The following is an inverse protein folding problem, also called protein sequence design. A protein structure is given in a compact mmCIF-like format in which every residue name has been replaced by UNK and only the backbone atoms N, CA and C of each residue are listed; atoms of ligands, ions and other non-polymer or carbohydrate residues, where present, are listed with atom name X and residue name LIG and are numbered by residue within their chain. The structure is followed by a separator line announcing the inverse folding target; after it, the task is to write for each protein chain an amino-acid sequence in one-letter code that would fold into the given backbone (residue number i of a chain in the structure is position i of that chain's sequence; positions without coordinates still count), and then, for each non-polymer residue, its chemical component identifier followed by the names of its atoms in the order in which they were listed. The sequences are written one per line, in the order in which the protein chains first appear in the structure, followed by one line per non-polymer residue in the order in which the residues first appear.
data_IF_363076178411
#
_entry.id   IF_363076178411
#
_cell.length_a   1.000
_cell.length_b   1.000
_cell.length_c   1.000
_cell.angle_alpha   90.00
_cell.angle_beta   90.00
_cell.angle_gamma   90.00
#
_symmetry.space_group_name_H-M   'P 1'
#
loop_
_entity.id
_entity.type
_entity.pdbx_description
1 polymer ?
#
# COMPACT_ATOMS: atom_id res chain seq x y z
N UNK A 1 -0.69 3.82 -15.64
CA UNK A 1 -1.44 5.35 -16.18
C UNK A 1 -2.75 4.66 -16.04
N UNK A 2 -3.24 5.80 -16.02
CA UNK A 2 -4.75 5.53 -16.52
C UNK A 2 -5.36 6.90 -17.49
N UNK A 3 -5.95 6.34 -18.37
CA UNK A 3 -6.82 7.10 -19.03
C UNK A 3 -7.54 6.82 -20.34
N UNK A 4 -8.31 7.77 -21.23
CA UNK A 4 -9.27 8.04 -21.93
C UNK A 4 -8.52 7.20 -23.26
N UNK A 5 -9.53 6.54 -24.28
CA UNK A 5 -8.90 6.01 -25.15
C UNK A 5 -8.75 7.08 -26.51
N UNK A 6 -8.23 7.55 -26.86
CA UNK A 6 -8.32 8.56 -27.85
C UNK A 6 -8.04 8.21 -29.47
N UNK A 7 -7.50 7.19 -29.89
CA UNK A 7 -7.10 6.75 -30.88
C UNK A 7 -7.59 4.81 -31.10
N UNK A 8 -7.65 4.08 -31.40
CA UNK A 8 -7.66 2.83 -31.97
C UNK A 8 -7.33 1.79 -33.00
N UNK A 9 -6.40 1.47 -33.21
CA UNK A 9 -5.45 0.63 -34.44
C UNK A 9 -6.69 -0.32 -34.66
N UNK A 10 -6.76 -0.78 -35.92
CA UNK A 10 -7.48 -1.63 -36.53
C UNK A 10 -7.29 -3.15 -35.59
N UNK A 11 -6.68 -3.89 -35.28
CA UNK A 11 -6.31 -4.97 -34.39
C UNK A 11 -6.82 -4.60 -33.08
N UNK A 12 -7.12 -3.36 -32.91
CA UNK A 12 -7.64 -3.22 -31.06
C UNK A 12 -8.87 -3.06 -31.34
N UNK A 13 -9.83 -2.57 -32.12
CA UNK A 13 -11.38 -2.31 -31.92
C UNK A 13 -11.86 -3.18 -31.50
N UNK A 14 -11.70 -4.48 -31.61
CA UNK A 14 -12.35 -5.39 -30.70
C UNK A 14 -12.24 -5.53 -29.14
N UNK A 15 -11.41 -4.83 -28.88
CA UNK A 15 -10.75 -4.92 -27.34
C UNK A 15 -11.65 -3.22 -27.03
N UNK A 16 -11.32 -2.49 -27.21
CA UNK A 16 -11.11 -0.85 -27.19
C UNK A 16 -12.49 -0.07 -27.76
N UNK A 17 -12.49 0.73 -28.12
CA UNK A 17 -13.14 1.75 -28.60
C UNK A 17 -12.63 3.28 -28.05
N UNK A 18 -13.30 4.06 -28.88
CA UNK A 18 -12.17 5.78 -28.44
C UNK A 18 -13.73 5.93 -27.38
N UNK A 19 -13.12 6.56 -26.17
CA UNK A 19 -13.50 7.13 -25.24
C UNK A 19 -13.72 5.72 -23.76
N UNK A 20 -13.24 4.80 -24.37
CA UNK A 20 -12.64 4.00 -23.12
C UNK A 20 -12.25 4.45 -22.33
N UNK A 21 -12.45 3.90 -21.14
CA UNK A 21 -11.23 4.22 -19.81
C UNK A 21 -10.41 3.09 -19.85
N UNK A 22 -9.11 2.89 -20.02
CA UNK A 22 -8.13 2.22 -19.99
C UNK A 22 -6.84 2.22 -19.01
N UNK A 23 -6.47 0.88 -18.15
CA UNK A 23 -5.19 1.25 -17.74
C UNK A 23 -4.52 0.39 -18.33
N UNK A 24 -3.19 0.89 -18.32
CA UNK A 24 -1.89 0.44 -18.56
C UNK A 24 -0.72 0.22 -17.52
N UNK A 25 -0.36 -0.77 -17.51
CA UNK A 25 1.67 -0.65 -16.79
C UNK A 25 2.77 -0.34 -17.00
N UNK A 26 2.50 -0.48 -18.61
CA UNK A 26 3.65 -0.05 -19.55
C UNK A 26 3.81 1.47 -19.67
N UNK A 27 2.97 2.27 -18.97
CA UNK A 27 2.99 3.84 -19.05
C UNK A 27 3.21 4.31 -18.09
N UNK A 28 4.40 5.78 -17.67
CA UNK A 28 4.67 5.95 -17.16
C UNK A 28 2.84 7.48 -16.44
N UNK A 29 2.54 7.56 -15.33
CA UNK A 29 1.29 8.40 -15.63
C UNK A 29 2.00 10.09 -15.56
N UNK A 30 3.20 10.53 -16.01
CA UNK A 30 3.35 12.10 -16.22
C UNK A 30 3.73 12.25 -17.29
N UNK A 31 2.51 11.98 -18.36
CA UNK A 31 2.49 12.38 -19.72
C UNK A 31 0.90 12.28 -20.10
N UNK A 32 0.53 13.83 -20.76
CA UNK A 32 -1.03 13.82 -21.56
C UNK A 32 -0.99 12.86 -22.28
N UNK A 33 0.01 12.12 -22.96
CA UNK A 33 -0.84 11.00 -24.09
C UNK A 33 -0.01 9.79 -24.47
N UNK A 34 -0.27 8.79 -24.47
CA UNK A 34 0.95 7.83 -24.61
C UNK A 34 0.18 6.67 -25.73
N UNK A 35 0.96 6.34 -26.72
CA UNK A 35 0.84 4.76 -27.19
C UNK A 35 1.01 3.43 -26.63
N UNK A 36 0.26 3.13 -26.27
CA UNK A 36 -0.22 1.22 -25.35
C UNK A 36 0.05 0.66 -26.59
N UNK A 37 0.39 -0.93 -26.05
CA UNK A 37 -0.07 -2.14 -26.95
C UNK A 37 -1.24 -2.30 -26.05
N UNK A 38 -2.23 -2.86 -26.59
CA UNK A 38 -3.52 -3.31 -26.49
C UNK A 38 -3.86 -4.60 -25.58
N UNK A 39 -2.60 -5.31 -26.11
CA UNK A 39 -2.65 -6.24 -25.26
C UNK A 39 -1.85 -6.38 -23.82
N UNK A 40 -1.52 -5.03 -23.51
CA UNK A 40 -0.77 -4.27 -22.25
C UNK A 40 -1.37 -3.43 -21.38
N UNK A 41 -3.09 -3.44 -22.00
CA UNK A 41 -4.10 -2.30 -21.42
C UNK A 41 -5.43 -3.53 -21.03
N UNK A 42 -5.70 -3.12 -19.75
CA UNK A 42 -7.38 -3.52 -19.69
C UNK A 42 -7.68 -2.44 -19.61
N UNK A 43 -9.39 -2.70 -20.26
CA UNK A 43 -10.97 -1.72 -20.60
C UNK A 43 -11.30 -1.63 -18.95
N UNK A 44 -11.58 -0.54 -18.72
CA UNK A 44 -11.73 -0.14 -16.98
C UNK A 44 -13.59 -0.40 -17.34
N UNK A 45 -14.42 -0.22 -16.29
CA UNK A 45 -15.58 0.06 -15.96
C UNK A 45 -16.06 1.31 -16.70
N UNK A 46 -16.86 1.82 -17.38
CA UNK A 46 -17.70 3.46 -18.13
C UNK A 46 -17.73 4.28 -16.53
N UNK A 47 -17.96 3.94 -15.69
CA UNK A 47 -18.01 4.45 -14.29
C UNK A 47 -16.81 4.08 -13.30
N UNK A 48 -15.82 4.84 -13.48
CA UNK A 48 -14.67 4.88 -12.57
C UNK A 48 -14.26 6.10 -12.36
N UNK A 49 -14.06 6.11 -11.04
CA UNK A 49 -13.62 7.55 -10.77
C UNK A 49 -11.68 7.67 -11.32
N UNK A 50 -11.56 8.82 -12.02
CA UNK A 50 -10.41 9.09 -12.62
C UNK A 50 -9.04 9.39 -11.35
N UNK A 51 -9.53 9.77 -10.53
CA UNK A 51 -8.94 9.55 -9.18
C UNK A 51 -8.31 7.69 -8.55
N UNK A 52 -9.66 6.89 -8.69
CA UNK A 52 -9.20 6.07 -8.42
C UNK A 52 -8.27 5.25 -9.40
N UNK A 53 -7.82 5.96 -10.37
CA UNK A 53 -7.34 5.32 -11.61
C UNK A 53 -5.65 5.85 -10.94
N UNK A 54 -5.15 6.24 -10.73
CA UNK A 54 -4.27 6.97 -10.13
C UNK A 54 -3.61 6.21 -9.01
N UNK A 55 -4.33 5.19 -8.61
CA UNK A 55 -4.09 4.59 -7.40
C UNK A 55 -4.30 3.09 -7.89
N UNK A 56 -4.64 2.13 -9.08
CA UNK A 56 -5.11 1.34 -9.31
C UNK A 56 -3.80 0.21 -8.83
N UNK A 57 -2.56 0.90 -9.15
CA UNK A 57 -1.46 0.10 -9.46
C UNK A 57 -1.59 -0.25 -7.53
N UNK A 58 -1.28 0.60 -6.83
CA UNK A 58 -1.84 0.42 -5.39
C UNK A 58 -2.39 -0.09 -4.33
N UNK A 59 -3.86 -0.32 -5.41
CA UNK A 59 -4.53 -1.42 -5.07
C UNK A 59 -4.76 -2.41 -5.60
N UNK A 60 -4.27 -2.74 -6.96
CA UNK A 60 -4.13 -4.15 -7.59
C UNK A 60 -2.91 -4.68 -6.38
N UNK A 61 -1.97 -4.01 -5.76
CA UNK A 61 -0.93 -4.93 -5.26
C UNK A 61 -1.86 -5.02 -3.73
N UNK A 62 -2.26 -4.56 -3.17
CA UNK A 62 -3.22 -4.52 -1.84
C UNK A 62 -4.25 -5.99 -2.08
N UNK A 63 -4.91 -5.80 -3.09
CA UNK A 63 -5.61 -7.18 -3.63
C UNK A 63 -4.80 -8.35 -3.89
N UNK A 64 -3.62 -8.11 -4.64
CA UNK A 64 -2.96 -9.08 -4.59
C UNK A 64 -2.34 -9.93 -3.18
N UNK A 65 -2.06 -9.05 -2.45
CA UNK A 65 -1.29 -9.47 -1.04
C UNK A 65 -2.16 -9.87 0.22
N UNK A 66 -3.80 -10.06 -0.21
CA UNK A 66 -4.57 -10.57 0.60
C UNK A 66 -5.47 -11.62 -0.26
N UNK A 67 -4.68 -12.15 -1.70
CA UNK A 67 -5.05 -13.40 -2.58
C UNK A 67 -5.27 -14.51 -1.92
N UNK A 68 -4.69 -14.87 -0.54
CA UNK A 68 -4.52 -16.15 -0.03
C UNK A 68 -5.37 -16.26 1.56
N UNK A 69 -6.22 -14.71 1.44
CA UNK A 69 -6.81 -14.47 2.81
C UNK A 69 -8.27 -15.09 2.39
N UNK A 70 -8.95 -15.27 3.50
CA UNK A 70 -10.84 -15.30 3.43
C UNK A 70 -11.39 -15.14 4.51
N UNK A 71 -12.47 -14.59 4.74
CA UNK A 71 -13.42 -14.13 5.94
C UNK A 71 -12.82 -14.80 7.08
N UNK A 72 -12.27 -13.86 8.57
CA UNK A 72 -12.48 -14.22 9.42
C UNK A 72 -10.61 -14.35 9.84
N UNK A 73 -9.65 -14.36 8.96
CA UNK A 73 -8.46 -14.07 8.61
C UNK A 73 -7.94 -13.07 9.26
N UNK A 74 -6.96 -13.15 9.78
CA UNK A 74 -6.09 -11.73 10.90
C UNK A 74 -5.35 -11.69 9.99
N UNK A 75 -4.79 -10.45 9.69
CA UNK A 75 -3.51 -10.03 8.99
C UNK A 75 -3.23 -8.52 9.53
N UNK A 76 -1.65 -9.01 9.38
CA UNK A 76 -1.19 -7.73 10.23
C UNK A 76 -0.31 -7.10 9.26
N UNK A 77 -0.08 -5.14 8.62
CA UNK A 77 0.15 -4.67 7.95
C UNK A 77 1.14 -3.85 8.42
N UNK A 78 2.04 -3.44 8.55
CA UNK A 78 2.74 -2.13 8.51
C UNK A 78 3.21 -1.37 7.58
N UNK A 79 2.74 0.33 7.68
CA UNK A 79 2.89 1.35 6.48
C UNK A 79 1.52 1.30 6.20
N UNK A 80 0.39 1.47 7.22
CA UNK A 80 -0.54 2.02 6.74
C UNK A 80 -1.23 3.01 6.56
N UNK A 81 -0.64 4.28 6.75
CA UNK A 81 -0.15 5.54 6.04
C UNK A 81 0.00 5.38 4.58
N UNK A 82 0.30 4.62 3.48
CA UNK A 82 0.49 4.31 2.74
C UNK A 82 -0.83 3.93 1.62
N UNK A 83 -0.82 4.49 0.07
CA UNK A 83 -1.85 4.36 -0.56
C UNK A 83 -1.97 2.80 -0.90
N UNK A 84 -1.10 1.91 -0.36
CA UNK A 84 -1.28 0.14 -0.71
C UNK A 84 -2.03 0.22 0.91
N UNK A 85 -1.85 0.68 2.25
CA UNK A 85 -2.20 0.20 3.02
C UNK A 85 -3.55 0.52 3.25
N UNK A 86 -3.90 1.84 2.91
CA UNK A 86 -5.39 2.25 2.87
C UNK A 86 -6.10 1.07 1.87
N UNK A 87 -5.78 1.12 0.85
CA UNK A 87 -6.29 -0.30 0.34
C UNK A 87 -6.01 -1.47 0.86
N UNK A 88 -5.35 -1.84 1.48
CA UNK A 88 -5.74 -3.19 2.24
C UNK A 88 -6.74 -2.92 3.52
N UNK A 89 -6.62 -1.90 3.94
CA UNK A 89 -7.81 -1.58 4.96
C UNK A 89 -9.41 -1.65 4.34
N UNK A 90 -9.50 -1.01 3.32
CA UNK A 90 -10.67 -1.11 2.60
C UNK A 90 -11.24 -2.52 1.86
N UNK A 91 -10.47 -3.18 1.53
CA UNK A 91 -10.63 -4.74 0.97
C UNK A 91 -10.31 -5.87 2.12
N UNK A 92 -9.93 -5.56 2.84
CA UNK A 92 -9.84 -6.39 4.06
C UNK A 92 -11.52 -6.40 4.95
N UNK A 93 -11.79 -5.23 4.98
CA UNK A 93 -13.35 -5.16 5.62
C UNK A 93 -14.31 -5.62 4.56
N UNK A 94 -14.06 -5.37 2.89
CA UNK A 94 -15.08 -5.41 1.95
C UNK A 94 -14.70 -7.72 1.99
N UNK A 95 -13.57 -8.07 2.55
CA UNK A 95 -13.58 -9.32 2.36
C UNK A 95 -14.00 -10.30 3.66
N UNK A 96 -14.23 -9.23 4.70
CA UNK A 96 -14.62 -9.79 6.40
C UNK A 96 -12.88 -10.29 6.84
N UNK A 97 -11.75 -9.89 6.41
CA UNK A 97 -11.08 -10.31 6.87
C UNK A 97 -10.54 -8.96 7.68
N UNK A 98 -9.66 -9.62 8.97
CA UNK A 98 -9.25 -9.15 10.32
C UNK A 98 -7.54 -8.49 10.21
N UNK A 99 -8.25 -6.69 9.51
CA UNK A 99 -7.00 -6.00 9.61
C UNK A 99 -6.18 -5.22 11.05
N UNK A 100 -4.58 -5.45 11.42
CA UNK A 100 -4.28 -4.85 12.24
C UNK A 100 -2.98 -4.13 11.20
N UNK A 101 -3.73 -2.83 11.29
CA UNK A 101 -2.74 -1.98 10.46
C UNK A 101 -1.57 -0.93 11.01
N UNK A 102 -0.88 -0.82 11.36
CA UNK A 102 0.35 0.00 11.73
C UNK A 102 0.92 0.96 11.25
N UNK A 103 0.84 2.34 11.54
CA UNK A 103 1.33 3.30 10.88
C UNK A 103 3.03 3.82 11.63
N UNK A 104 3.18 4.47 10.73
CA UNK A 104 5.11 4.95 10.95
C UNK A 104 4.87 5.66 11.74
N UNK A 105 5.83 5.95 12.83
CA UNK A 105 6.22 6.96 13.59
C UNK A 105 6.69 7.95 13.03
N UNK A 106 7.35 7.78 11.87
CA UNK A 106 8.04 8.94 10.77
C UNK A 106 7.15 9.77 10.18
N UNK A 107 5.80 9.35 10.02
CA UNK A 107 4.89 9.87 9.47
C UNK A 107 4.56 11.29 10.22
N UNK A 108 4.20 12.08 9.46
CA UNK A 108 3.87 13.77 10.38
C UNK A 108 3.02 13.99 11.20
N UNK A 109 1.82 13.22 10.46
CA UNK A 109 0.77 12.99 11.65
C UNK A 109 -0.13 11.62 12.10
N UNK A 110 0.73 10.49 12.81
CA UNK A 110 0.50 9.54 12.81
C UNK A 110 -0.81 9.15 13.36
N UNK A 111 -1.37 9.72 14.07
CA UNK A 111 -2.58 9.87 14.50
C UNK A 111 -3.74 10.25 14.10
N UNK A 112 -3.38 11.35 12.47
CA UNK A 112 -5.03 11.61 12.31
C UNK A 112 -4.74 10.40 10.85
N UNK A 113 -3.66 9.54 10.76
CA UNK A 113 -3.42 8.60 9.68
C UNK A 113 -4.18 7.00 10.39
N UNK A 114 -3.75 6.95 11.51
CA UNK A 114 -4.69 5.94 12.52
C UNK A 114 -6.33 6.09 12.64
N UNK A 115 -6.47 7.63 12.90
CA UNK A 115 -8.42 7.59 12.62
C UNK A 115 -8.33 7.12 11.04
N UNK A 116 -8.25 7.94 10.44
CA UNK A 116 -8.44 7.50 8.82
C UNK A 116 -8.70 6.12 8.30
N UNK A 117 -7.53 5.22 8.65
CA UNK A 117 -7.23 3.74 8.91
C UNK A 117 -8.36 3.04 9.26
N UNK A 118 -8.95 3.75 10.46
CA UNK A 118 -10.21 3.30 11.50
C UNK A 118 -11.50 3.58 10.97
N UNK A 119 -11.80 4.66 9.99
CA UNK A 119 -12.85 5.34 9.04
C UNK A 119 -12.86 4.09 8.03
N UNK A 120 -12.11 3.95 7.38
CA UNK A 120 -12.29 3.06 5.97
C UNK A 120 -12.19 1.57 6.24
N UNK A 121 -11.94 1.02 7.25
CA UNK A 121 -12.27 -0.60 7.89
C UNK A 121 -11.07 -1.32 7.99
N UNK A 122 -9.98 -0.61 8.90
CA UNK A 122 -9.19 -1.29 9.61
C UNK A 122 -9.79 -1.56 10.90
N UNK A 123 -9.54 -3.30 11.50
CA UNK A 123 -10.02 -3.55 12.54
C UNK A 123 -9.60 -3.16 13.48
N UNK A 124 -8.29 -3.13 13.22
CA UNK A 124 -7.23 -2.21 14.73
C UNK A 124 -5.87 -1.28 14.04
N UNK A 125 -6.21 -0.20 14.11
CA UNK A 125 -4.94 0.82 13.56
C UNK A 125 -4.34 1.60 14.93
N UNK A 126 -3.52 1.72 14.52
CA UNK A 126 -2.19 2.17 15.64
C UNK A 126 -1.07 2.47 14.66
N UNK A 127 -0.63 3.42 15.98
CA UNK A 127 1.07 3.60 15.50
C UNK A 127 2.20 1.96 15.98
N UNK A 128 3.14 2.21 15.15
CA UNK A 128 3.56 1.03 14.83
C UNK A 128 4.57 0.49 16.42
N UNK A 129 4.74 1.40 17.01
CA UNK A 129 5.36 0.90 18.52
C UNK A 129 4.51 0.20 19.27
N UNK A 130 2.83 0.69 19.07
CA UNK A 130 2.00 0.21 20.00
C UNK A 130 1.75 -1.57 19.90
N UNK A 131 2.66 -2.33 18.60
CA UNK A 131 3.34 -3.81 19.19
C UNK A 131 4.21 -4.04 20.14
N UNK A 132 4.84 -2.97 20.39
CA UNK A 132 5.11 -3.02 21.94
C UNK A 132 4.76 -3.24 23.09
N UNK A 133 3.39 -2.73 23.13
CA UNK A 133 2.73 -2.22 24.46
C UNK A 133 2.28 -3.56 24.96
N UNK A 134 1.73 -4.15 26.02
CA UNK A 134 1.42 -4.86 26.61
C UNK A 134 0.22 -5.37 26.15
N UNK A 135 -0.62 -4.46 25.94
CA UNK A 135 -1.77 -4.40 25.63
C UNK A 135 -2.53 -4.84 24.21
N UNK A 136 -1.20 -4.60 23.43
CA UNK A 136 -1.20 -5.45 21.51
C UNK A 136 -1.37 -7.03 21.65
N UNK A 137 -0.65 -8.03 22.97
CA UNK A 137 -0.78 -9.12 23.31
C UNK A 137 -2.45 -9.59 23.46
N UNK A 138 -3.03 -8.86 24.08
CA UNK A 138 -4.52 -8.79 24.52
C UNK A 138 -5.32 -8.84 23.15
N UNK A 139 -4.80 -7.77 22.30
CA UNK A 139 -6.01 -7.73 21.25
C UNK A 139 -5.61 -8.59 20.25
N UNK A 140 -4.41 -9.26 19.96
CA UNK A 140 -4.09 -10.57 19.24
C UNK A 140 -5.04 -11.46 19.76
N UNK A 141 -5.22 -11.58 20.96
CA UNK A 141 -5.20 -12.41 21.69
C UNK A 141 -6.86 -12.80 21.56
N UNK A 142 -7.89 -11.73 21.64
CA UNK A 142 -9.24 -11.32 21.07
C UNK A 142 -9.22 -11.59 19.38
N UNK A 143 -8.47 -11.14 18.58
CA UNK A 143 -8.84 -11.37 16.87
C UNK A 143 -8.73 -13.15 16.72
N UNK A 144 -7.16 -13.61 16.79
CA UNK A 144 -6.70 -14.61 17.25
C UNK A 144 -5.34 -14.67 16.01
N UNK A 145 -4.54 -15.59 15.92
CA UNK A 145 -3.51 -15.53 15.31
C UNK A 145 -3.38 -15.11 14.03
N UNK A 146 -2.63 -14.45 13.37
CA UNK A 146 -2.84 -13.96 11.80
C UNK A 146 -2.14 -14.79 10.78
N UNK A 147 -2.91 -15.17 9.96
CA UNK A 147 -2.18 -15.99 8.86
C UNK A 147 -1.90 -14.88 7.78
N UNK A 148 -1.50 -13.88 7.78
CA UNK A 148 -0.96 -13.45 7.14
C UNK A 148 0.20 -12.18 7.88
N UNK A 149 1.49 -11.70 7.74
CA UNK A 149 2.12 -10.10 8.12
C UNK A 149 2.84 -9.93 6.66
N UNK A 150 2.66 -8.50 6.67
CA UNK A 150 2.68 -7.51 5.34
C UNK A 150 3.62 -6.62 6.43
N UNK A 151 5.02 -6.89 5.53
CA UNK A 151 5.92 -5.55 5.92
C UNK A 151 6.30 -4.50 4.72
N UNK A 152 5.88 -3.20 4.58
CA UNK A 152 6.55 -2.27 3.86
C UNK A 152 7.42 -2.13 4.23
N UNK A 153 7.98 -2.53 2.67
CA UNK A 153 9.88 -2.39 2.45
C UNK A 153 9.99 -0.73 2.32
N UNK A 154 9.77 0.15 1.69
CA UNK A 154 9.57 1.39 1.48
C UNK A 154 10.26 2.61 2.31
N UNK A 155 9.43 1.94 3.24
CA UNK A 155 10.22 2.37 4.78
C UNK A 155 11.06 2.16 5.66
N UNK A 156 11.71 0.79 5.07
CA UNK A 156 12.74 -0.14 5.94
C UNK A 156 14.09 -0.15 5.53
N UNK A 157 15.29 0.27 6.11
CA UNK A 157 16.13 -0.39 5.38
C UNK A 157 16.60 -1.78 6.08
N UNK A 158 16.23 -2.73 4.49
CA UNK A 158 16.08 -4.18 4.77
C UNK A 158 17.59 -4.63 5.24
N UNK A 159 18.71 -4.01 4.48
CA UNK A 159 20.27 -4.55 4.55
C UNK A 159 20.34 -4.25 6.06
N UNK A 160 20.42 -3.34 6.76
CA UNK A 160 20.57 -2.88 7.93
C UNK A 160 19.61 -3.34 9.10
N UNK A 161 18.44 -3.71 8.50
CA UNK A 161 17.50 -4.67 9.83
C UNK A 161 18.42 -6.35 9.69
N UNK A 162 18.38 -6.71 8.32
CA UNK A 162 19.08 -7.48 8.22
C UNK A 162 20.45 -8.05 8.68
N UNK A 163 21.19 -6.96 8.96
CA UNK A 163 23.01 -6.83 9.79
C UNK A 163 22.24 -7.11 11.09
N UNK A 164 21.58 -6.70 11.64
CA UNK A 164 20.66 -6.35 13.18
C UNK A 164 20.41 -7.62 13.43
N UNK A 165 19.50 -8.71 12.97
CA UNK A 165 18.86 -9.87 12.83
C UNK A 165 19.94 -10.99 12.98
N UNK A 166 21.37 -11.17 11.85
CA UNK A 166 21.91 -11.75 12.14
C UNK A 166 23.01 -11.57 13.04
N UNK A 167 23.62 -10.62 13.56
CA UNK A 167 24.11 -10.05 14.73
C UNK A 167 22.89 -10.87 15.94
N UNK A 168 21.98 -10.83 15.83
CA UNK A 168 21.05 -11.36 17.04
C UNK A 168 21.58 -13.44 17.09
N UNK A 169 21.73 -13.54 15.79
CA UNK A 169 22.29 -15.31 15.67
C UNK A 169 23.14 -15.58 16.56
N UNK A 170 24.41 -14.37 16.61
CA UNK A 170 25.66 -14.54 17.18
C UNK A 170 25.51 -14.31 18.78
N UNK A 171 24.64 -14.39 19.21
CA UNK A 171 23.99 -14.26 20.92
C UNK A 171 24.47 -12.18 21.05
N UNK A 172 23.56 -12.62 22.43
CA UNK A 172 23.27 -10.71 23.11
C UNK A 172 24.23 -9.81 23.04
N UNK A 173 25.50 -10.21 23.18
CA UNK A 173 26.31 -8.93 22.79
C UNK A 173 26.03 -8.49 21.34
N UNK A 174 25.97 -9.95 20.68
CA UNK A 174 27.12 -8.86 19.36
C UNK A 174 25.61 -8.40 18.69
N UNK A 175 24.48 -8.94 19.30
CA UNK A 175 23.18 -8.02 18.89
C UNK A 175 22.95 -6.88 18.92
N UNK A 176 23.27 -6.78 20.49
CA UNK A 176 23.83 -5.08 20.78
C UNK A 176 24.36 -4.66 20.33
N UNK A 177 25.84 -4.72 20.49
CA UNK A 177 26.50 -3.42 19.60
C UNK A 177 26.20 -3.56 18.29
N UNK A 178 25.59 -4.32 17.21
CA UNK A 178 25.16 -3.71 16.05
C UNK A 178 24.33 -2.70 16.16
N UNK A 179 22.96 -3.04 17.29
CA UNK A 179 21.98 -2.39 17.44
C UNK A 179 22.46 -0.41 18.37
N UNK A 180 23.54 -0.90 18.85
CA UNK A 180 24.33 0.39 19.24
C UNK A 180 24.96 1.27 18.58
N UNK A 181 25.31 0.77 17.30
CA UNK A 181 25.97 1.50 16.00
C UNK A 181 24.91 1.75 14.78
N UNK A 182 23.43 1.17 15.33
CA UNK A 182 22.77 1.18 13.83
C UNK A 182 22.01 2.84 14.01
N UNK A 183 21.50 3.71 12.90
CA UNK A 183 20.96 4.71 12.72
C UNK A 183 19.61 4.64 14.00
N UNK A 184 19.16 5.42 14.87
CA UNK A 184 18.11 5.02 14.81
C UNK A 184 16.77 4.65 14.97
N UNK A 185 16.12 4.87 13.26
CA UNK A 185 15.25 4.42 12.60
C UNK A 185 15.28 2.70 12.09
N UNK A 186 16.57 2.50 12.09
CA UNK A 186 16.72 0.94 11.89
C UNK A 186 16.97 0.17 12.86
N UNK A 187 17.63 0.76 14.34
CA UNK A 187 16.83 0.07 15.39
C UNK A 187 15.30 -0.05 15.78
N UNK A 188 14.44 0.77 15.43
CA UNK A 188 13.13 1.12 15.57
C UNK A 188 12.51 0.04 15.16
N UNK A 189 13.11 -0.11 13.16
CA UNK A 189 12.38 -1.15 12.41
C UNK A 189 13.28 -1.85 12.76
N UNK A 190 14.25 -2.65 13.20
CA UNK A 190 14.49 -4.08 13.21
C UNK A 190 13.83 -4.70 14.85
N UNK A 191 13.68 -3.80 15.49
CA UNK A 191 12.14 -4.59 16.84
C UNK A 191 11.12 -4.25 16.02
N UNK A 192 10.68 -3.43 15.68
CA UNK A 192 9.41 -4.02 14.67
C UNK A 192 9.54 -4.87 14.18
N UNK A 193 10.40 -5.44 13.40
CA UNK A 193 10.56 -6.87 12.55
C UNK A 193 10.46 -8.08 13.77
N UNK A 194 11.91 -7.79 14.45
CA UNK A 194 11.69 -9.14 15.35
C UNK A 194 10.30 -9.22 16.30
N UNK A 195 9.81 -8.12 16.42
CA UNK A 195 8.56 -8.40 17.37
C UNK A 195 7.33 -8.93 16.51
N UNK A 196 7.21 -8.36 15.51
CA UNK A 196 5.58 -9.18 14.42
C UNK A 196 6.55 -10.59 13.99
N UNK A 197 8.48 -10.68 13.98
CA UNK A 197 8.69 -12.50 13.88
C UNK A 197 8.04 -13.22 15.73
N UNK A 198 8.40 -12.47 16.31
CA UNK A 198 8.74 -13.44 17.86
C UNK A 198 6.74 -13.13 17.81
N UNK A 199 6.28 -12.07 18.12
CA UNK A 199 4.93 -12.25 18.59
C UNK A 199 3.83 -12.36 18.10
N UNK A 200 4.13 -12.63 16.73
CA UNK A 200 3.54 -13.45 15.22
C UNK A 200 3.84 -14.52 15.11
N UNK A 201 4.61 -15.37 15.51
CA UNK A 201 5.05 -16.63 15.25
C UNK A 201 3.93 -17.53 15.21
N UNK A 202 3.38 -17.11 14.67
CA UNK A 202 2.21 -18.31 14.41
C UNK A 202 3.11 -19.42 13.24
N UNK A 203 3.59 -20.57 12.97
CA UNK A 203 3.94 -21.58 12.49
C UNK A 203 3.81 -21.25 10.78
N UNK A 204 2.06 -21.08 10.93
CA UNK A 204 1.25 -21.04 9.17
C UNK A 204 1.39 -20.12 9.16
N UNK A 205 1.91 -18.44 9.87
CA UNK A 205 1.52 -17.15 9.14
C UNK A 205 2.16 -17.19 7.77
N UNK A 206 1.87 -16.73 6.59
CA UNK A 206 2.45 -16.05 5.24
C UNK A 206 2.79 -14.60 5.69
N UNK A 207 4.57 -14.45 5.12
CA UNK A 207 5.57 -13.47 5.37
C UNK A 207 5.65 -12.83 3.76
N UNK A 208 4.79 -11.51 4.12
CA UNK A 208 5.41 -10.62 2.82
C UNK A 208 5.81 -9.29 2.49
N UNK A 209 6.98 -9.36 2.15
CA UNK A 209 7.76 -7.62 2.02
C UNK A 209 7.06 -7.56 0.91
N UNK A 210 6.09 -6.76 0.81
CA UNK A 210 6.12 -5.50 -0.38
C UNK A 210 6.42 -4.32 -0.81
N UNK A 211 6.67 -3.79 -1.89
CA UNK A 211 7.49 -3.00 -2.38
C UNK A 211 8.87 -3.27 -2.16
N UNK A 212 9.49 -4.71 -2.35
CA UNK A 212 10.04 -5.27 -2.02
C UNK A 212 10.37 -6.39 -3.74
N UNK A 213 11.39 -6.32 -4.27
CA UNK A 213 12.11 -7.23 -5.57
C UNK A 213 12.40 -8.27 -4.80
N UNK A 214 12.44 -9.76 -5.43
CA UNK A 214 12.78 -10.97 -5.05
C UNK A 214 14.35 -10.98 -4.83
N UNK A 215 14.95 -10.03 -5.35
CA UNK A 215 16.35 -9.95 -4.69
C UNK A 215 16.70 -9.04 -3.57
N UNK A 216 15.81 -8.49 -3.18
CA UNK A 216 15.97 -7.56 -1.96
C UNK A 216 15.65 -8.08 -0.80
N UNK A 217 15.10 -9.10 -1.12
CA UNK A 217 14.70 -10.32 0.38
C UNK A 217 15.70 -10.74 0.83
N UNK A 218 15.95 -9.51 1.78
CA UNK A 218 17.43 -9.67 2.40
C UNK A 218 17.02 -10.17 4.19
N UNK A 219 15.85 -10.31 4.24
CA UNK A 219 15.06 -10.67 5.83
C UNK A 219 14.79 -12.43 5.07
N UNK A 220 15.60 -13.21 6.57
CA UNK A 220 15.03 -14.48 6.20
C UNK A 220 13.28 -15.25 6.59
N UNK A 221 12.93 -15.60 6.08
CA UNK A 221 11.25 -15.90 5.75
C UNK A 221 10.46 -15.13 5.62
N UNK A 222 10.66 -13.98 4.53
CA UNK A 222 9.60 -13.19 3.87
C UNK A 222 10.19 -13.48 2.47
N UNK A 223 8.43 -13.79 2.23
CA UNK A 223 8.45 -13.54 0.35
C UNK A 223 8.24 -12.17 -0.02
N UNK A 224 9.34 -12.26 -1.21
CA UNK A 224 9.41 -10.85 -1.29
C UNK A 224 8.31 -10.37 -2.55
N UNK A 225 7.64 -9.37 -2.54
CA UNK A 225 6.71 -8.97 -3.85
C UNK A 225 6.65 -7.46 -4.09
N UNK A 226 7.01 -7.20 -5.27
CA UNK A 226 6.70 -6.07 -5.89
C UNK A 226 5.73 -5.49 -6.86
N UNK A 227 4.81 -4.71 -6.81
CA UNK A 227 3.50 -4.79 -7.72
C UNK A 227 4.52 -4.42 -9.33
N UNK A 228 5.38 -3.90 -9.48
CA UNK A 228 5.71 -3.37 -10.73
C UNK A 228 6.08 -4.96 -11.23
N UNK A 229 7.19 -5.73 -10.61
CA UNK A 229 7.05 -7.06 -11.39
C UNK A 229 6.14 -8.10 -11.76
N UNK A 230 5.27 -7.54 -10.46
CA UNK A 230 4.03 -8.53 -10.86
C UNK A 230 3.31 -8.03 -11.79
N UNK A 231 3.13 -6.51 -12.30
CA UNK A 231 2.81 -6.29 -13.52
C UNK A 231 3.40 -6.40 -14.54
N UNK A 232 4.29 -6.63 -14.68
CA UNK A 232 5.35 -6.95 -16.36
C UNK A 232 5.22 -8.79 -16.13
N UNK A 233 5.06 -9.44 -14.89
CA UNK A 233 4.69 -10.93 -15.18
C UNK A 233 3.44 -11.32 -15.15
N UNK A 234 2.38 -10.72 -15.12
CA UNK A 234 0.97 -11.08 -14.68
C UNK A 234 0.62 -11.13 -16.04
N UNK A 235 -0.03 -12.38 -16.51
CA UNK A 235 -1.02 -12.47 -17.92
C UNK A 235 -2.50 -11.72 -18.20
N UNK A 236 -2.40 -11.53 -19.65
CA UNK A 236 -4.25 -10.68 -19.63
C UNK A 236 -4.78 -10.99 -18.65
N UNK A 237 -5.31 -12.69 -18.46
CA UNK A 237 -6.93 -12.85 -17.35
C UNK A 237 -6.25 -12.32 -16.31
N UNK A 238 -5.25 -12.41 -15.60
CA UNK A 238 -4.99 -12.27 -14.08
C UNK A 238 -4.98 -10.94 -14.20
N UNK A 239 -4.35 -9.96 -15.08
CA UNK A 239 -4.63 -8.61 -14.75
C UNK A 239 -5.93 -8.18 -15.24
N UNK A 240 -6.39 -8.45 -15.71
CA UNK A 240 -8.41 -8.15 -16.04
C UNK A 240 -8.96 -8.58 -15.44
N UNK A 241 -8.78 -9.91 -14.64
CA UNK A 241 -9.57 -10.50 -13.06
C UNK A 241 -9.50 -9.41 -11.95
N UNK A 242 -7.97 -8.78 -12.04
CA UNK A 242 -7.53 -8.33 -10.54
C UNK A 242 -8.34 -6.87 -10.73
N UNK A 243 -8.28 -6.28 -11.92
CA UNK A 243 -8.60 -4.99 -12.36
C UNK A 243 -10.24 -5.16 -12.07
N UNK A 244 -10.48 -5.68 -12.82
CA UNK A 244 -12.12 -6.22 -12.69
C UNK A 244 -12.57 -6.05 -11.09
N UNK A 245 -11.98 -6.42 -10.29
CA UNK A 245 -12.78 -6.71 -8.51
C UNK A 245 -11.99 -5.22 -8.15
N UNK A 246 -10.97 -4.91 -8.08
CA UNK A 246 -10.72 -3.74 -8.01
C UNK A 246 -12.02 -2.69 -8.51
N UNK A 247 -11.96 -2.72 -9.90
CA UNK A 247 -13.07 -1.46 -10.16
C UNK A 247 -14.50 -2.19 -9.54
N UNK A 248 -14.78 -3.17 -9.20
CA UNK A 248 -15.74 -3.62 -8.64
C UNK A 248 -16.04 -2.83 -7.23
N UNK A 249 -14.95 -2.94 -6.33
CA UNK A 249 -14.66 -2.66 -5.13
C UNK A 249 -14.88 -0.95 -5.22
N UNK A 250 -14.18 0.03 -6.16
CA UNK A 250 -14.58 1.38 -6.39
C UNK A 250 -15.87 1.78 -6.75
N UNK A 251 -16.30 0.68 -7.70
CA UNK A 251 -17.76 1.44 -8.34
C UNK A 251 -18.83 1.34 -6.86
N UNK A 252 -18.37 0.61 -6.00
CA UNK A 252 -19.09 0.67 -4.67
C UNK A 252 -19.31 1.09 -3.88
N UNK A 253 -18.13 2.49 -4.33
CA UNK A 253 -17.94 3.54 -3.48
C UNK A 253 -17.03 2.82 -2.13
N UNK A 254 -16.46 1.95 -2.49
CA UNK A 254 -15.88 1.06 -0.88
C UNK A 254 -14.31 1.34 -0.74
N UNK A 255 -13.59 2.03 -2.17
CA UNK A 255 -12.29 2.20 -2.07
C UNK A 255 -12.15 3.27 -3.03
N UNK A 256 -11.00 4.02 -1.61
CA UNK A 256 -10.87 5.61 -1.87
C UNK A 256 -9.62 5.00 -1.09
N UNK A 257 -8.48 6.67 -1.91
CA UNK A 257 -7.36 6.65 -1.55
C UNK A 257 -6.97 7.87 -1.05
N UNK A 258 -6.60 8.37 -0.10
CA UNK A 258 -6.43 9.64 0.44
C UNK A 258 -5.00 9.40 0.66
N UNK A 259 -4.58 10.93 -0.15
CA UNK A 259 -2.59 11.11 -0.44
C UNK A 259 -3.02 12.32 0.39
N UNK A 260 -1.82 12.04 1.58
CA UNK A 260 -1.13 12.88 1.73
C UNK A 260 0.29 13.63 1.34
N UNK A 261 0.39 14.76 0.91
CA UNK A 261 0.93 15.47 0.00
C UNK A 261 1.96 15.54 0.92
N UNK A 262 3.17 14.51 0.53
CA UNK A 262 3.93 14.59 1.55
C UNK A 262 5.47 15.39 1.10
N UNK A 263 5.44 16.48 0.36
CA UNK A 263 6.40 17.13 -0.34
C UNK A 263 6.34 18.68 -0.19
N UNK A 264 7.20 19.46 0.53
CA UNK A 264 7.36 21.29 -0.28
C UNK A 264 8.04 21.23 -1.18
N UNK A 265 8.20 20.14 -1.95
CA UNK A 265 8.55 19.71 -3.69
C UNK A 265 7.15 19.25 -4.40
N UNK A 266 6.64 18.63 -4.09
CA UNK A 266 5.06 17.98 -4.65
C UNK A 266 4.13 18.97 -4.79
N UNK A 267 4.04 20.11 -3.85
CA UNK A 267 2.82 21.13 -3.26
C UNK A 267 3.12 22.28 -3.90
N UNK A 268 4.51 22.61 -4.28
CA UNK A 268 4.73 24.29 -4.60
C UNK A 268 3.69 24.50 -6.53
N UNK A 269 4.19 23.32 -6.62
CA UNK A 269 3.70 23.63 -8.27
C UNK A 269 2.42 23.10 -8.35
N UNK A 270 1.35 22.71 -7.22
CA UNK A 270 0.05 22.71 -7.21
C UNK A 270 -0.19 23.84 -6.44
N UNK A 271 0.12 24.46 -5.61
CA UNK A 271 -0.12 25.56 -4.62
C UNK A 271 0.69 26.64 -4.24
N UNK A 272 0.71 27.35 -5.82
CA UNK A 272 1.14 28.44 -5.64
C UNK A 272 0.60 29.92 -5.07
N UNK A 273 -0.58 29.03 -4.22
CA UNK A 273 -1.55 30.04 -4.33
C UNK A 273 -1.78 30.16 -2.64
N UNK A 274 -1.15 31.20 -1.89
CA UNK A 274 -1.45 31.56 -0.23
C UNK A 274 -2.05 31.02 0.59
N UNK A 275 -1.29 31.68 1.62
CA UNK A 275 -1.38 30.90 3.05
C UNK A 275 -0.93 30.18 3.89
N UNK A 276 -0.43 30.25 5.24
CA UNK A 276 -0.15 29.45 6.16
C UNK A 276 -1.32 28.87 7.02
N UNK A 277 -2.19 28.70 6.36
CA UNK A 277 -3.15 28.49 7.10
C UNK A 277 -4.14 26.78 7.24
N UNK A 278 -3.78 26.11 5.37
CA UNK A 278 -4.32 25.17 4.68
C UNK A 278 -3.69 24.11 5.18
N UNK A 279 -2.52 24.57 6.16
CA UNK A 279 -1.74 22.90 6.38
C UNK A 279 -2.86 22.18 7.22
N UNK A 280 -3.52 22.32 8.16
CA UNK A 280 -4.54 21.81 9.10
C UNK A 280 -5.70 20.99 8.23
N UNK A 281 -6.26 21.26 6.95
CA UNK A 281 -7.48 20.91 6.38
C UNK A 281 -7.27 20.46 5.53
N UNK A 282 -5.93 19.99 4.48
CA UNK A 282 -5.20 18.98 3.42
C UNK A 282 -5.49 17.41 4.02
N UNK A 283 -5.69 17.81 5.48
CA UNK A 283 -5.66 16.53 5.87
C UNK A 283 -7.33 15.69 6.21
N UNK A 284 -8.25 16.28 5.44
CA UNK A 284 -9.17 15.55 5.64
C UNK A 284 -9.77 15.92 4.24
N UNK A 285 -9.50 16.06 3.11
CA UNK A 285 -9.85 15.77 2.10
C UNK A 285 -9.32 14.81 1.16
N UNK A 286 -10.16 14.16 0.11
CA UNK A 286 -10.07 13.22 -0.59
C UNK A 286 -9.22 14.11 -1.59
N UNK A 287 -8.44 13.36 -2.48
CA UNK A 287 -7.58 14.53 -3.92
C UNK A 287 -8.71 14.94 -5.11
N UNK A 288 -9.60 15.91 -4.73
CA UNK A 288 -10.46 16.74 -5.85
C UNK A 288 -9.53 18.48 -5.72
N UNK A 289 -8.52 18.22 -6.45
CA UNK A 289 -8.37 19.64 -6.61
C UNK A 289 -7.82 19.64 -8.23
N UNK A 290 -8.32 19.43 -8.95
CA UNK A 290 -8.20 19.60 -10.71
C UNK A 290 -9.62 20.00 -10.88
N UNK A 291 -10.34 20.85 -10.43
CA UNK A 291 -11.01 21.38 -11.52
C UNK A 291 -9.97 22.48 -12.09
N UNK A 292 -10.51 23.22 -13.10
CA UNK A 292 -9.85 24.49 -13.53
C UNK A 292 -10.45 25.78 -12.80
N UNK A 293 -9.75 26.64 -12.44
CA UNK A 293 -10.27 27.55 -11.88
C UNK A 293 -11.16 28.57 -12.53
N UNK A 294 -11.25 28.48 -13.51
CA UNK A 294 -12.83 29.58 -14.02
C UNK A 294 -14.50 29.22 -13.78
N UNK A 295 -14.21 28.21 -12.54
CA UNK A 295 -15.95 28.43 -11.96
C UNK A 295 -15.88 28.72 -10.87
N UNK A 296 -15.47 29.77 -10.07
CA UNK A 296 -15.66 29.94 -9.21
C UNK A 296 -15.46 31.68 -8.95
#
# INVERSE_FOLDING_TARGET
GVGVVEAVGEAARARFAKEDLAFSSQVGGLKSVAKVDAKSAVKLPGRFPEVTGAFLAEACAAYRLLASTTAGDVVIHSGGESAVGQCLAQLAALRGVSLVSLVSRSTPSPDDAVELLKNIGATVAAPADYVFDASFRKVMADLGPPSLVLLDASNVDLAAVASVLDASTRGFSAAKAALENAHPADRRDAKLVTTLLETIAHPAAKRVLHDARPGDATLPSFDAFDVRDWLAAADDAQLAETVANVADAAAADHLRVWVEAYTTDTVPRALDLQSAGLYKHAYRQPVWLAKPLDTY
#
